data_IF_982499216452
#
_entry.id   IF_982499216452
#
_cell.length_a   1.000
_cell.length_b   1.000
_cell.length_c   1.000
_cell.angle_alpha   90.00
_cell.angle_beta   90.00
_cell.angle_gamma   90.00
#
_symmetry.space_group_name_H-M   'P 1'
#
loop_
_entity.id
_entity.type
_entity.pdbx_description
1 polymer ?
#
# COMPACT_ATOMS: atom_id res chain seq x y z
N UNK A 1 -20.65 -13.42 -22.54
CA UNK A 1 -19.73 -13.70 -22.78
C UNK A 1 -18.65 -13.59 -21.26
N UNK A 2 -18.44 -14.00 -20.16
CA UNK A 2 -17.84 -13.95 -19.04
C UNK A 2 -16.60 -13.70 -19.31
N UNK A 3 -16.04 -12.52 -18.57
CA UNK A 3 -14.21 -12.46 -18.82
C UNK A 3 -13.77 -13.14 -17.21
N UNK A 4 -12.80 -12.96 -17.11
CA UNK A 4 -11.95 -13.68 -16.04
C UNK A 4 -10.99 -12.40 -15.65
N UNK A 5 -11.48 -11.56 -14.60
CA UNK A 5 -10.25 -10.40 -14.18
C UNK A 5 -9.44 -10.99 -13.19
N UNK A 6 -8.19 -10.17 -13.02
CA UNK A 6 -7.26 -10.67 -12.15
C UNK A 6 -8.15 -9.69 -10.94
N UNK A 7 -8.37 -9.80 -10.24
CA UNK A 7 -9.05 -9.50 -8.65
C UNK A 7 -7.88 -8.88 -7.60
N UNK A 8 -6.40 -9.33 -8.43
CA UNK A 8 -5.69 -8.52 -7.34
C UNK A 8 -5.24 -7.33 -7.76
N UNK A 9 -4.97 -7.46 -9.37
CA UNK A 9 -4.91 -6.27 -10.13
C UNK A 9 -5.78 -5.05 -9.52
N UNK A 10 -6.99 -5.81 -9.81
CA UNK A 10 -8.57 -4.74 -9.39
C UNK A 10 -8.03 -4.16 -8.17
N UNK A 11 -7.89 -4.99 -7.40
CA UNK A 11 -7.82 -4.68 -5.72
C UNK A 11 -6.77 -3.35 -5.66
N UNK A 12 -5.71 -3.69 -6.43
CA UNK A 12 -4.22 -3.04 -6.06
C UNK A 12 -4.53 -1.35 -6.66
N UNK A 13 -5.37 -1.51 -7.68
CA UNK A 13 -5.18 -0.37 -8.50
C UNK A 13 -6.35 0.61 -7.77
N UNK A 14 -7.41 -0.41 -6.68
CA UNK A 14 -8.50 0.73 -6.03
C UNK A 14 -7.27 1.23 -4.82
N UNK A 15 -6.92 0.56 -4.28
CA UNK A 15 -6.20 0.73 -3.09
C UNK A 15 -5.04 1.93 -3.52
N UNK A 16 -4.29 1.81 -4.37
CA UNK A 16 -3.52 3.12 -4.75
C UNK A 16 -4.12 4.12 -4.93
N UNK A 17 -5.22 4.09 -5.72
CA UNK A 17 -6.04 5.49 -5.81
C UNK A 17 -6.91 5.89 -4.19
N UNK A 18 -6.43 5.08 -3.00
CA UNK A 18 -7.57 4.94 -2.44
C UNK A 18 -8.84 5.27 -2.10
N UNK A 19 -9.32 4.47 -3.15
CA UNK A 19 -10.97 4.74 -3.32
C UNK A 19 -11.46 3.11 -2.50
N UNK A 20 -12.37 3.26 -1.69
CA UNK A 20 -13.65 2.53 -1.09
C UNK A 20 -14.23 1.71 -2.17
N UNK A 21 -14.78 0.63 -2.40
CA UNK A 21 -15.50 -0.64 -2.87
C UNK A 21 -16.70 0.59 -3.97
N UNK A 22 -17.77 1.39 -2.42
CA UNK A 22 -18.80 2.46 -2.74
C UNK A 22 -18.52 3.01 -3.78
N UNK A 23 -17.10 3.81 -3.60
CA UNK A 23 -16.59 5.19 -4.36
C UNK A 23 -16.33 4.22 -6.42
N UNK A 24 -15.20 2.81 -6.04
CA UNK A 24 -15.07 2.47 -7.35
C UNK A 24 -16.16 2.34 -7.91
N UNK A 25 -17.40 1.93 -7.52
CA UNK A 25 -19.13 1.77 -7.79
C UNK A 25 -19.48 2.77 -8.47
N UNK A 26 -19.29 3.67 -7.87
CA UNK A 26 -19.92 5.42 -8.40
C UNK A 26 -19.09 5.86 -9.76
N UNK A 27 -17.71 5.40 -9.68
CA UNK A 27 -16.74 6.26 -10.96
C UNK A 27 -17.09 5.20 -12.12
N UNK A 28 -17.05 3.87 -11.75
CA UNK A 28 -17.35 2.91 -13.05
C UNK A 28 -18.53 2.37 -13.21
N UNK A 29 -19.83 3.66 -12.68
CA UNK A 29 -21.40 3.58 -12.65
C UNK A 29 -21.89 2.11 -12.95
N UNK A 30 -21.31 1.46 -11.81
CA UNK A 30 -21.38 0.04 -11.24
C UNK A 30 -22.41 -0.25 -9.84
N UNK A 31 -22.95 -1.08 -9.43
CA UNK A 31 -23.55 -1.21 -8.32
C UNK A 31 -22.29 -1.95 -7.65
N UNK A 32 -22.35 -1.49 -6.27
CA UNK A 32 -21.34 -1.77 -4.91
C UNK A 32 -21.32 -3.61 -4.64
N UNK A 33 -22.69 -3.68 -5.26
CA UNK A 33 -22.50 -5.29 -5.02
C UNK A 33 -22.04 -6.32 -6.35
N UNK A 34 -21.85 -5.17 -7.99
CA UNK A 34 -21.09 -5.59 -9.04
C UNK A 34 -19.72 -5.79 -8.15
N UNK A 35 -19.11 -4.96 -7.79
CA UNK A 35 -17.56 -4.06 -7.22
C UNK A 35 -17.18 -5.34 -6.62
N UNK A 36 -18.26 -5.54 -5.59
CA UNK A 36 -17.80 -6.69 -4.63
C UNK A 36 -17.58 -8.15 -5.27
N UNK A 37 -18.32 -8.21 -5.88
CA UNK A 37 -18.54 -9.97 -6.65
C UNK A 37 -17.42 -9.82 -7.45
N UNK A 38 -17.39 -9.20 -8.48
CA UNK A 38 -15.94 -8.75 -9.06
C UNK A 38 -14.56 -9.63 -8.29
N UNK A 39 -14.58 -8.27 -7.32
CA UNK A 39 -12.98 -8.79 -6.63
C UNK A 39 -13.04 -9.93 -5.87
N UNK A 40 -14.39 -10.24 -5.47
CA UNK A 40 -14.44 -11.51 -4.68
C UNK A 40 -14.02 -13.08 -5.89
N UNK A 41 -14.87 -12.93 -7.08
CA UNK A 41 -14.76 -14.48 -8.02
C UNK A 41 -13.70 -14.14 -9.22
N UNK A 42 -13.48 -12.84 -9.28
CA UNK A 42 -12.93 -12.64 -10.45
C UNK A 42 -13.88 -12.09 -11.46
N UNK A 43 -15.04 -12.97 -12.04
CA UNK A 43 -16.29 -12.96 -13.05
C UNK A 43 -16.98 -11.26 -13.34
N UNK A 44 -16.82 -10.83 -14.21
CA UNK A 44 -17.11 -9.63 -15.02
C UNK A 44 -18.13 -9.82 -16.75
N UNK A 45 -19.09 -9.41 -16.95
CA UNK A 45 -19.02 -8.98 -17.87
C UNK A 45 -18.59 -8.06 -18.66
N UNK A 46 -18.65 -8.18 -20.08
CA UNK A 46 -17.19 -6.97 -20.99
C UNK A 46 -17.59 -6.18 -20.65
N UNK A 47 -18.81 -5.50 -20.53
CA UNK A 47 -19.13 -4.19 -20.02
C UNK A 47 -18.68 -3.67 -18.83
N UNK A 48 -18.71 -4.59 -17.44
CA UNK A 48 -18.53 -3.94 -16.31
C UNK A 48 -16.68 -4.57 -15.96
N UNK A 49 -16.09 -5.01 -16.93
CA UNK A 49 -14.67 -5.30 -17.28
C UNK A 49 -14.35 -3.86 -17.87
N UNK A 50 -14.96 -3.35 -18.57
CA UNK A 50 -14.57 -2.20 -19.58
C UNK A 50 -15.22 -1.27 -18.90
N UNK A 51 -15.94 -0.96 -17.69
CA UNK A 51 -16.29 0.23 -16.81
C UNK A 51 -14.92 0.07 -16.29
N UNK A 52 -14.87 -0.68 -15.50
CA UNK A 52 -13.54 -1.07 -14.12
C UNK A 52 -12.42 -0.59 -15.01
N UNK A 53 -12.12 -0.60 -16.27
CA UNK A 53 -10.98 -0.36 -16.53
C UNK A 53 -11.12 1.15 -17.13
N UNK A 54 -11.88 1.42 -17.52
CA UNK A 54 -12.25 2.86 -17.72
C UNK A 54 -12.01 3.80 -17.08
N UNK A 55 -12.80 3.10 -15.66
CA UNK A 55 -12.40 4.09 -14.45
C UNK A 55 -11.53 3.96 -13.56
N UNK A 56 -10.55 3.35 -13.66
CA UNK A 56 -9.65 2.77 -13.25
C UNK A 56 -8.23 3.67 -14.19
N UNK A 57 -8.77 4.71 -15.73
CA UNK A 57 -7.91 4.64 -16.71
C UNK A 57 -6.67 3.83 -17.11
N UNK A 58 -6.71 1.97 -16.56
CA UNK A 58 -6.06 1.77 -17.37
C UNK A 58 -6.67 0.55 -18.30
N UNK A 59 -5.98 -0.15 -19.60
CA UNK A 59 -6.27 -1.33 -20.72
C UNK A 59 -6.89 -2.20 -19.87
N UNK A 60 -7.79 -2.42 -20.59
CA UNK A 60 -8.79 -3.93 -20.65
C UNK A 60 -7.61 -5.36 -20.28
N UNK A 61 -6.67 -4.96 -20.89
CA UNK A 61 -6.01 -6.41 -20.46
C UNK A 61 -5.04 -6.54 -19.65
N UNK A 62 -4.55 -5.67 -18.89
CA UNK A 62 -3.78 -5.31 -17.95
C UNK A 62 -4.99 -5.98 -16.62
N UNK A 63 -6.29 -5.71 -16.69
CA UNK A 63 -7.23 -6.44 -15.58
C UNK A 63 -7.77 -7.70 -16.64
N UNK A 64 -7.44 -8.07 -16.62
CA UNK A 64 -7.91 -9.57 -17.79
C UNK A 64 -6.93 -10.91 -16.71
N UNK A 65 -6.96 -11.79 -16.47
CA UNK A 65 -6.49 -12.83 -16.25
C UNK A 65 -5.78 -13.73 -17.43
N UNK A 66 -4.34 -13.35 -17.56
CA UNK A 66 -3.97 -14.33 -19.01
C UNK A 66 -3.98 -16.04 -18.48
N UNK A 67 -4.41 -16.41 -19.66
CA UNK A 67 -4.38 -17.82 -19.40
C UNK A 67 -2.26 -18.14 -19.28
N UNK A 68 -2.36 -18.47 -18.07
CA UNK A 68 -0.62 -18.92 -17.53
C UNK A 68 0.52 -18.31 -17.83
N UNK A 69 1.07 -17.27 -16.91
CA UNK A 69 2.40 -16.90 -16.76
C UNK A 69 2.37 -16.47 -15.41
N UNK A 70 3.00 -16.72 -14.44
CA UNK A 70 3.55 -16.15 -13.42
C UNK A 70 4.65 -15.25 -13.55
N UNK A 71 3.98 -13.90 -13.22
CA UNK A 71 5.52 -13.08 -11.96
C UNK A 71 6.43 -12.59 -13.98
N UNK A 72 5.25 -11.68 -14.53
CA UNK A 72 6.66 -10.46 -15.95
C UNK A 72 6.12 -9.36 -15.93
N UNK A 73 6.61 -8.52 -14.61
CA UNK A 73 6.97 -7.55 -14.47
C UNK A 73 7.03 -6.70 -15.97
N UNK A 74 6.65 -6.43 -17.22
CA UNK A 74 6.76 -5.68 -18.23
C UNK A 74 6.98 -4.18 -18.10
N UNK A 75 8.28 -3.32 -17.96
CA UNK A 75 8.34 -2.30 -17.93
C UNK A 75 7.40 -1.64 -18.85
N UNK A 76 6.86 -0.25 -19.29
CA UNK A 76 6.33 0.17 -20.41
C UNK A 76 7.76 0.66 -21.62
N UNK A 77 7.53 0.44 -23.00
CA UNK A 77 8.33 0.60 -24.37
C UNK A 77 8.18 2.44 -24.32
N UNK A 78 9.68 2.16 -24.30
CA UNK A 78 10.33 3.56 -24.71
C UNK A 78 11.20 3.49 -25.80
N UNK A 79 11.04 4.67 -25.75
CA UNK A 79 11.20 5.10 -27.53
C UNK A 79 12.54 4.93 -28.03
N UNK A 80 12.94 4.09 -29.57
CA UNK A 80 13.66 3.62 -29.73
C UNK A 80 15.15 4.89 -29.97
N UNK A 81 15.94 5.21 -29.51
CA UNK A 81 17.03 5.56 -30.45
C UNK A 81 18.21 4.42 -30.86
N UNK A 82 18.28 3.78 -31.62
CA UNK A 82 19.90 3.74 -32.54
C UNK A 82 20.72 5.11 -32.68
N UNK A 83 21.91 4.30 -32.40
CA UNK A 83 23.09 4.61 -32.64
C UNK A 83 23.24 6.00 -30.96
N UNK A 84 24.66 5.43 -30.32
CA UNK A 84 25.85 4.73 -31.07
C UNK A 84 26.52 4.13 -30.08
N UNK A 85 27.47 2.97 -30.52
CA UNK A 85 28.43 2.45 -30.22
C UNK A 85 29.68 2.98 -29.69
N UNK A 86 30.56 2.69 -28.90
CA UNK A 86 31.80 2.80 -28.48
C UNK A 86 31.85 4.06 -27.91
N UNK A 87 32.51 4.00 -26.80
CA UNK A 87 33.53 4.43 -25.52
C UNK A 87 32.46 4.26 -24.30
N UNK A 88 33.04 3.26 -23.52
CA UNK A 88 32.65 3.59 -22.26
C UNK A 88 32.80 2.18 -21.14
N UNK A 89 34.05 0.78 -21.91
CA UNK A 89 33.93 -0.36 -21.43
C UNK A 89 35.24 0.24 -20.64
N UNK A 90 35.44 1.01 -19.75
CA UNK A 90 36.23 1.75 -18.40
C UNK A 90 35.76 1.56 -17.13
N UNK A 91 34.38 1.49 -17.15
CA UNK A 91 33.75 2.07 -15.71
C UNK A 91 33.66 0.32 -15.46
N UNK A 92 33.32 -0.89 -15.61
CA UNK A 92 33.16 -2.11 -15.25
C UNK A 92 33.86 -2.77 -14.04
N UNK A 93 35.15 -2.00 -13.51
CA UNK A 93 36.08 -2.52 -12.36
C UNK A 93 35.64 -1.91 -11.02
N UNK A 94 35.36 -0.36 -10.70
CA UNK A 94 35.35 0.31 -9.66
C UNK A 94 33.59 0.00 -9.23
N UNK A 95 32.29 -0.82 -9.70
CA UNK A 95 31.07 -1.23 -9.14
C UNK A 95 31.26 -2.61 -7.96
N UNK A 96 32.53 -2.99 -8.21
CA UNK A 96 31.99 -4.92 -7.50
C UNK A 96 32.67 -4.16 -6.15
N UNK A 97 32.64 -3.17 -5.61
CA UNK A 97 33.07 -3.28 -3.97
C UNK A 97 31.46 -2.43 -3.19
N UNK A 98 30.65 -2.34 -4.48
CA UNK A 98 28.98 -2.21 -3.65
C UNK A 98 28.47 -3.21 -3.77
N UNK A 99 29.11 -4.28 -3.41
CA UNK A 99 28.56 -5.46 -2.85
C UNK A 99 27.17 -5.64 -2.19
N UNK A 100 26.37 -5.86 -2.29
CA UNK A 100 25.46 -6.82 -1.46
C UNK A 100 24.82 -6.47 -0.21
N UNK A 101 24.43 -5.27 0.43
CA UNK A 101 23.43 -5.98 1.47
C UNK A 101 22.40 -6.42 1.02
N UNK A 102 22.29 -8.08 0.76
CA UNK A 102 21.15 -8.38 0.61
C UNK A 102 20.19 -8.65 2.12
N UNK A 103 19.85 -7.17 2.47
CA UNK A 103 18.71 -7.32 3.69
C UNK A 103 17.90 -8.25 3.01
N UNK A 104 17.99 -9.31 3.85
CA UNK A 104 16.92 -10.24 4.04
C UNK A 104 15.35 -9.43 4.83
N UNK A 105 14.31 -9.18 3.88
CA UNK A 105 13.56 -8.07 4.77
C UNK A 105 12.78 -9.21 5.32
N UNK A 106 12.61 -9.09 6.43
CA UNK A 106 11.98 -9.78 7.88
C UNK A 106 10.34 -8.86 7.45
N UNK A 107 9.44 -10.11 6.87
CA UNK A 107 8.25 -9.28 7.17
C UNK A 107 8.12 -8.94 8.25
N UNK A 108 6.66 -8.33 9.34
CA UNK A 108 6.59 -8.40 10.53
C UNK A 108 5.34 -8.07 10.01
N UNK A 109 4.33 -8.81 10.35
CA UNK A 109 2.52 -8.73 10.61
C UNK A 109 2.20 -8.04 11.93
N UNK A 110 1.91 -6.43 11.74
CA UNK A 110 1.07 -5.77 12.44
C UNK A 110 -0.65 -5.62 12.32
N UNK A 111 -0.57 -5.58 13.30
CA UNK A 111 -1.96 -5.47 13.21
C UNK A 111 -2.47 -3.93 14.21
N UNK A 112 -2.68 -3.33 13.32
CA UNK A 112 -3.27 -1.93 14.14
C UNK A 112 -4.65 -1.71 14.06
N UNK A 113 -5.43 -1.30 15.33
CA UNK A 113 -6.47 -0.53 15.49
C UNK A 113 -6.34 0.59 16.12
N UNK A 114 -7.23 1.73 15.34
CA UNK A 114 -7.50 3.27 16.01
C UNK A 114 -8.74 3.14 16.17
N UNK A 115 -8.98 4.16 17.43
CA UNK A 115 -10.09 4.57 17.74
C UNK A 115 -9.84 6.31 17.53
N UNK A 116 -10.69 6.97 17.12
CA UNK A 116 -10.69 8.37 17.05
C UNK A 116 -12.31 9.04 17.15
N UNK A 117 -12.92 9.64 17.66
CA UNK A 117 -13.76 10.39 18.09
C UNK A 117 -15.18 9.60 18.36
N UNK A 118 -14.93 8.39 18.86
CA UNK A 118 -15.83 7.10 19.39
C UNK A 118 -16.00 6.77 17.86
N UNK A 119 -15.56 6.32 17.10
CA UNK A 119 -15.37 5.39 16.00
C UNK A 119 -14.25 4.79 16.04
N UNK A 120 -14.24 3.14 16.51
CA UNK A 120 -13.47 2.32 15.90
C UNK A 120 -12.75 1.87 14.59
N UNK A 121 -11.92 2.91 14.46
CA UNK A 121 -11.38 2.65 12.73
C UNK A 121 -10.44 1.03 12.86
N UNK A 122 -10.70 -0.32 12.10
CA UNK A 122 -11.10 -1.95 12.12
C UNK A 122 -9.57 -2.19 11.95
N UNK A 123 -9.32 -3.24 12.89
CA UNK A 123 -8.27 -4.19 13.18
C UNK A 123 -7.71 -4.13 11.52
N UNK A 124 -6.23 -3.56 10.78
CA UNK A 124 -5.46 -3.06 9.72
C UNK A 124 -4.87 -4.31 10.00
N UNK A 125 -4.44 -5.53 9.15
CA UNK A 125 -3.36 -5.86 9.14
C UNK A 125 -2.13 -5.51 7.83
N UNK A 126 -0.96 -5.45 8.43
CA UNK A 126 -0.11 -4.79 7.63
C UNK A 126 0.93 -5.15 7.81
N UNK A 127 1.78 -5.89 6.78
CA UNK A 127 2.96 -6.52 6.12
C UNK A 127 4.37 -5.14 6.11
N UNK A 128 4.83 -5.27 7.11
CA UNK A 128 5.46 -4.35 7.14
C UNK A 128 7.11 -5.14 7.46
N UNK A 129 7.98 -4.22 5.70
CA UNK A 129 9.50 -4.60 6.65
C UNK A 129 9.66 -4.13 7.27
N UNK A 130 11.05 -4.54 7.92
CA UNK A 130 11.33 -4.05 8.98
C UNK A 130 12.51 -2.89 8.80
N UNK A 131 12.79 -1.66 8.77
CA UNK A 131 13.38 -0.84 8.29
C UNK A 131 13.04 -0.33 7.21
N UNK A 132 11.95 0.07 6.75
CA UNK A 132 11.31 0.86 5.73
C UNK A 132 9.76 1.26 6.05
N UNK A 133 9.49 2.27 6.13
CA UNK A 133 8.08 3.74 6.29
C UNK A 133 6.71 2.89 5.75
N UNK A 134 5.84 2.42 6.01
CA UNK A 134 5.07 2.07 5.93
C UNK A 134 3.97 3.00 5.72
N UNK A 135 3.13 3.26 4.59
CA UNK A 135 2.16 4.81 4.81
C UNK A 135 0.89 4.20 4.96
N UNK A 136 -0.13 4.63 5.39
CA UNK A 136 -1.79 4.62 6.09
C UNK A 136 -2.35 5.76 5.98
N UNK A 137 -3.10 6.14 4.60
CA UNK A 137 -3.63 7.15 5.05
C UNK A 137 -5.02 6.58 5.98
N UNK A 138 -5.72 7.88 6.80
CA UNK A 138 -6.58 7.36 7.31
C UNK A 138 -7.86 8.64 7.11
N UNK A 139 -8.86 8.13 6.72
CA UNK A 139 -10.14 9.33 6.39
C UNK A 139 -9.71 11.02 5.79
N UNK A 140 -8.81 10.85 4.33
CA UNK A 140 -8.71 12.13 3.87
C UNK A 140 -7.82 12.97 3.88
N UNK A 141 -7.95 13.40 5.98
CA UNK A 141 -7.48 14.01 6.28
C UNK A 141 -5.84 13.71 7.21
N UNK A 142 -6.01 12.71 7.30
CA UNK A 142 -4.57 12.19 8.40
C UNK A 142 -3.91 11.35 7.46
N UNK A 143 -2.30 11.43 7.38
CA UNK A 143 -0.85 10.21 6.91
C UNK A 143 -1.06 9.98 7.89
N UNK A 144 -0.55 8.47 7.97
CA UNK A 144 0.27 8.25 8.87
C UNK A 144 1.43 7.19 8.71
N UNK A 145 2.48 7.30 8.82
CA UNK A 145 3.61 6.82 8.23
C UNK A 145 4.48 5.66 9.85
N UNK A 146 4.36 4.73 9.10
CA UNK A 146 5.31 4.08 10.55
C UNK A 146 6.41 3.45 10.02
N UNK A 147 7.06 3.30 10.83
CA UNK A 147 8.58 2.24 10.78
C UNK A 147 8.61 1.60 11.66
N UNK A 148 8.78 0.42 11.58
CA UNK A 148 9.80 -1.14 12.52
C UNK A 148 10.71 -1.13 12.60
N UNK A 149 11.57 -0.98 13.99
CA UNK A 149 12.70 -1.24 14.28
C UNK A 149 13.30 -1.99 15.31
N UNK A 150 13.91 -3.38 14.46
CA UNK A 150 14.17 -4.08 15.77
C UNK A 150 15.43 -3.64 16.78
N UNK A 151 15.22 -3.77 18.12
CA UNK A 151 15.74 -3.29 19.24
C UNK A 151 15.93 -4.95 20.41
N UNK A 152 16.76 -5.36 19.93
CA UNK A 152 17.12 -6.42 20.81
C UNK A 152 16.10 -7.76 20.81
N UNK A 153 15.46 -7.74 22.02
CA UNK A 153 14.30 -8.60 21.89
C UNK A 153 13.09 -7.85 22.01
N UNK A 154 13.26 -6.68 21.55
CA UNK A 154 11.50 -5.89 21.73
C UNK A 154 12.06 -5.07 20.22
N UNK A 155 10.43 -4.47 19.50
CA UNK A 155 10.47 -3.99 18.28
C UNK A 155 10.41 -2.81 18.40
N UNK A 156 11.22 -1.73 18.46
CA UNK A 156 10.82 0.18 18.28
C UNK A 156 10.00 0.30 16.91
N UNK A 157 8.87 0.95 16.74
CA UNK A 157 7.97 1.52 16.37
C UNK A 157 7.95 2.74 16.31
N UNK A 158 7.90 3.31 15.14
CA UNK A 158 7.83 4.91 15.11
C UNK A 158 6.85 5.19 14.07
N UNK A 159 5.72 6.20 14.69
CA UNK A 159 4.53 6.74 13.64
C UNK A 159 4.54 7.70 13.51
N UNK A 160 4.69 8.53 12.46
CA UNK A 160 4.23 9.93 12.01
C UNK A 160 3.04 10.02 11.39
N UNK A 161 2.00 11.03 12.35
CA UNK A 161 0.74 11.57 12.14
C UNK A 161 0.59 12.50 11.21
N UNK A 162 0.63 12.95 10.23
CA UNK A 162 0.55 13.82 9.25
C UNK A 162 -1.47 14.42 9.59
N UNK A 163 -1.23 16.00 9.45
CA UNK A 163 -3.05 16.06 9.01
C UNK A 163 -2.90 17.57 7.90
N UNK A 164 -3.75 17.22 7.09
CA UNK A 164 -4.25 17.56 5.98
C UNK A 164 -4.57 19.36 6.26
N UNK A 165 -4.20 19.80 5.48
CA UNK A 165 -4.20 21.38 5.66
C UNK A 165 -3.74 22.50 5.10
N UNK A 166 -4.59 23.16 4.47
CA UNK A 166 -4.21 24.33 3.62
C UNK A 166 -3.91 23.70 2.43
N UNK A 167 -3.86 22.47 1.95
CA UNK A 167 -3.76 21.74 0.49
C UNK A 167 -2.53 20.94 1.01
N UNK A 168 -1.65 20.76 2.17
CA UNK A 168 -0.55 20.05 2.15
C UNK A 168 -0.55 19.33 3.78
N UNK A 169 0.12 18.36 3.49
CA UNK A 169 0.07 17.15 4.81
C UNK A 169 1.37 18.29 5.62
N UNK A 170 1.41 18.58 7.03
CA UNK A 170 2.11 18.45 8.01
C UNK A 170 1.89 17.82 9.06
N UNK A 171 3.26 17.43 9.56
CA UNK A 171 3.27 16.73 10.60
C UNK A 171 2.93 16.96 11.58
N UNK A 172 1.87 16.52 12.48
CA UNK A 172 1.31 17.02 13.79
C UNK A 172 1.97 16.15 14.80
N UNK A 173 2.20 15.17 14.73
CA UNK A 173 2.62 13.68 16.06
C UNK A 173 3.90 12.85 15.17
N UNK A 174 4.75 12.78 16.21
CA UNK A 174 5.63 11.77 15.56
C UNK A 174 6.12 10.58 16.85
N UNK A 175 5.15 9.92 17.37
CA UNK A 175 5.59 9.24 18.91
C UNK A 175 5.88 8.24 18.49
N UNK A 176 6.59 7.59 19.10
CA UNK A 176 7.32 6.28 19.42
C UNK A 176 6.66 5.10 20.53
N UNK A 177 6.94 3.99 20.39
CA UNK A 177 6.33 2.39 21.18
C UNK A 177 7.41 1.48 21.02
N UNK A 178 8.18 0.97 22.51
CA UNK A 178 8.62 -0.43 22.15
C UNK A 178 7.16 -1.56 22.34
N UNK A 179 7.35 -2.59 21.49
CA UNK A 179 6.48 -3.81 21.36
C UNK A 179 7.21 -4.91 21.54
N UNK A 180 6.66 -6.02 22.54
CA UNK A 180 6.95 -6.79 22.31
C UNK A 180 6.39 -8.14 21.91
N UNK A 181 7.13 -9.27 21.61
CA UNK A 181 6.55 -10.51 20.36
C UNK A 181 4.97 -11.01 21.36
N UNK A 182 4.20 -10.96 19.92
CA UNK A 182 2.73 -11.12 20.46
C UNK A 182 2.77 -10.45 21.78
N UNK A 183 2.40 -9.52 21.98
CA UNK A 183 1.55 -8.43 22.98
C UNK A 183 1.36 -7.45 22.38
N UNK A 184 0.33 -6.83 22.62
CA UNK A 184 -0.62 -5.59 22.36
C UNK A 184 0.15 -4.46 23.18
N UNK A 185 0.36 -3.72 22.44
CA UNK A 185 1.15 -2.13 23.24
C UNK A 185 0.20 -0.87 22.74
N UNK A 186 -0.23 -0.07 23.48
CA UNK A 186 -1.23 0.79 23.32
C UNK A 186 -0.28 2.01 23.20
N UNK A 187 -0.65 2.84 22.86
CA UNK A 187 -0.33 4.64 22.53
C UNK A 187 -1.68 5.65 22.20
N UNK A 188 -1.43 6.69 23.00
CA UNK A 188 -2.40 7.82 22.78
C UNK A 188 -1.77 8.83 22.55
N UNK A 189 -2.64 9.75 21.15
CA UNK A 189 -1.91 10.58 20.58
C UNK A 189 -3.44 11.59 20.98
N UNK A 190 -2.79 12.49 21.25
CA UNK A 190 -3.60 14.20 20.82
C UNK A 190 -3.28 14.70 20.10
N UNK A 191 -4.23 15.03 18.68
CA UNK A 191 -4.08 15.77 18.00
C UNK A 191 -4.18 17.32 17.94
N UNK A 192 -3.58 18.06 17.43
CA UNK A 192 -3.81 19.26 17.08
C UNK A 192 -5.08 20.67 17.69
N UNK A 193 -6.33 19.63 17.17
CA UNK A 193 -7.68 19.88 17.72
C UNK A 193 -8.43 19.22 18.82
N UNK A 194 -7.38 18.71 19.46
CA UNK A 194 -7.96 18.40 20.63
C UNK A 194 -8.47 16.68 20.77
N UNK A 195 -8.29 16.23 19.45
CA UNK A 195 -9.27 14.74 19.46
C UNK A 195 -7.99 13.84 19.89
N UNK A 196 -8.51 12.54 20.43
CA UNK A 196 -7.51 11.26 20.67
C UNK A 196 -7.47 10.31 19.67
N UNK A 197 -6.45 9.96 19.41
CA UNK A 197 -6.16 8.79 19.03
C UNK A 197 -5.64 7.80 19.74
N UNK A 198 -6.80 6.57 20.22
CA UNK A 198 -5.86 5.43 20.45
C UNK A 198 -5.41 4.78 19.25
N UNK A 199 -4.12 4.07 19.46
CA UNK A 199 -3.49 2.95 18.49
C UNK A 199 -3.09 1.77 19.61
N UNK A 200 -3.65 0.82 19.17
CA UNK A 200 -3.19 -0.11 19.70
C UNK A 200 -2.73 -1.05 18.48
N UNK A 201 -1.60 -1.89 18.62
CA UNK A 201 -0.53 -2.23 17.88
C UNK A 201 0.22 -3.94 18.44
N UNK A 202 -0.22 -5.32 17.32
CA UNK A 202 0.49 -6.08 17.74
C UNK A 202 1.32 -6.68 17.02
N UNK A 203 2.55 -6.81 17.25
CA UNK A 203 3.68 -7.63 15.89
C UNK A 203 3.69 -8.80 16.49
N UNK A 204 4.50 -9.39 15.79
CA UNK A 204 4.55 -10.80 15.28
C UNK A 204 5.44 -11.20 14.54
N UNK A 205 6.62 -11.12 14.74
CA UNK A 205 8.38 -11.33 14.56
C UNK A 205 9.23 -12.48 15.34
#
# INVERSE_FOLDING_TARGET
MDMKINKEILRRERELRAWTQSHLAEVADLSMRTVQRIERTGDASMESAGALAAALDIDLSVLMEAPGAGNKTTPPKSYSYKLWSAIGVISSILVAAGWWSSAAAEQVMVSLSIEASGQVYSDMMLLSEIGKESEMQLDNQFLMQFSTSRQGEHMLIHAKIYHFTEGEYQLVSSPAMLVEDQEPASMHVTLSDGQRINLQLVADF
#
